data_IF_399252318709
#
_entry.id   IF_399252318709
#
_cell.length_a   1.000
_cell.length_b   1.000
_cell.length_c   1.000
_cell.angle_alpha   90.00
_cell.angle_beta   90.00
_cell.angle_gamma   90.00
#
_symmetry.space_group_name_H-M   'P 1'
#
loop_
_entity.id
_entity.type
_entity.pdbx_description
1 polymer ?
#
# COMPACT_ATOMS: atom_id res chain seq x y z
N UNK A 1 6.41 14.36 -15.10
CA UNK A 1 5.79 12.82 -15.10
C UNK A 1 6.62 12.02 -13.88
N UNK A 2 6.29 11.72 -12.34
CA UNK A 2 6.99 11.09 -11.74
C UNK A 2 7.92 9.83 -11.74
N UNK A 3 8.57 9.58 -11.48
CA UNK A 3 9.72 8.18 -11.93
C UNK A 3 9.32 7.46 -10.30
N UNK A 4 8.54 6.43 -10.52
CA UNK A 4 7.71 5.28 -9.45
C UNK A 4 8.27 4.34 -9.68
N UNK A 5 8.91 3.80 -8.73
CA UNK A 5 9.12 2.10 -8.58
C UNK A 5 8.63 1.79 -7.63
N UNK A 6 8.39 0.12 -7.54
CA UNK A 6 7.56 -0.89 -7.29
C UNK A 6 8.07 -1.74 -5.91
N UNK A 7 7.74 -1.61 -5.25
CA UNK A 7 8.67 -1.75 -3.95
C UNK A 7 8.32 -2.49 -2.58
N UNK A 8 8.79 -3.78 -2.34
CA UNK A 8 7.91 -4.79 -1.15
C UNK A 8 8.11 -4.62 -0.28
N UNK A 9 8.42 -3.74 0.48
CA UNK A 9 8.98 -3.63 1.92
C UNK A 9 10.23 -3.77 2.25
N UNK A 10 10.47 -3.69 3.68
CA UNK A 10 11.99 -3.64 4.46
C UNK A 10 12.31 -5.13 4.07
N UNK A 11 11.57 -6.29 3.19
CA UNK A 11 12.60 -7.60 2.68
C UNK A 11 12.75 -7.42 1.80
N UNK A 12 12.39 -6.33 0.58
CA UNK A 12 12.78 -6.50 -0.69
C UNK A 12 14.38 -5.89 -0.60
N UNK A 13 15.45 -6.77 -1.28
CA UNK A 13 16.66 -6.78 -1.62
C UNK A 13 16.65 -5.80 -2.42
N UNK A 14 16.15 -4.67 -3.12
CA UNK A 14 16.21 -3.42 -3.83
C UNK A 14 16.08 -2.37 -2.61
N UNK A 15 16.79 -1.91 -1.90
CA UNK A 15 16.58 -0.94 -0.68
C UNK A 15 16.46 -0.11 -1.48
N UNK A 16 15.38 1.38 -0.86
CA UNK A 16 14.98 2.84 -0.55
C UNK A 16 16.12 3.62 -1.11
N UNK A 17 17.33 3.40 -0.62
CA UNK A 17 18.28 4.46 -0.80
C UNK A 17 19.29 3.52 -2.16
N UNK A 18 19.25 2.65 -2.87
CA UNK A 18 19.38 2.41 -4.23
C UNK A 18 18.72 3.39 -5.10
N UNK A 19 17.18 2.73 -4.90
CA UNK A 19 16.37 3.49 -5.90
C UNK A 19 16.33 5.10 -5.83
N UNK A 20 16.50 5.48 -4.69
CA UNK A 20 16.73 6.94 -4.55
C UNK A 20 18.39 7.32 -5.35
N UNK A 21 19.14 6.64 -6.04
CA UNK A 21 20.06 6.94 -6.48
C UNK A 21 20.23 7.07 -7.54
N UNK A 22 19.11 5.54 -8.33
CA UNK A 22 18.88 6.01 -9.79
C UNK A 22 17.93 7.03 -10.09
N UNK A 23 17.64 7.85 -9.30
CA UNK A 23 16.46 8.98 -9.60
C UNK A 23 15.11 8.64 -9.43
N UNK A 24 15.08 7.54 -8.88
CA UNK A 24 13.23 7.08 -8.56
C UNK A 24 12.77 8.56 -7.35
N UNK A 25 11.64 8.86 -7.55
CA UNK A 25 11.09 9.89 -7.19
C UNK A 25 9.41 9.06 -5.93
N UNK A 26 8.59 8.29 -6.52
CA UNK A 26 7.88 7.77 -5.88
C UNK A 26 7.73 5.85 -5.94
N UNK A 27 7.20 5.88 -4.64
CA UNK A 27 7.58 4.56 -4.18
C UNK A 27 5.93 3.76 -4.75
N UNK A 28 5.86 3.09 -5.28
CA UNK A 28 4.08 2.32 -5.49
C UNK A 28 4.50 0.86 -4.59
N UNK A 29 3.41 0.75 -4.11
CA UNK A 29 3.94 -0.57 -2.35
C UNK A 29 2.35 -1.12 -1.93
N UNK A 30 2.60 -1.98 -1.22
CA UNK A 30 1.29 -2.30 -0.28
C UNK A 30 1.54 -2.71 1.17
N UNK A 31 0.54 -3.36 2.08
CA UNK A 31 0.85 -3.51 2.92
C UNK A 31 0.98 -5.28 2.98
N UNK A 32 2.12 -6.12 2.72
CA UNK A 32 2.31 -7.41 2.26
C UNK A 32 1.70 -8.36 3.26
N UNK A 33 2.03 -7.54 4.82
CA UNK A 33 1.64 -8.73 6.00
C UNK A 33 0.73 -8.26 6.40
N UNK A 34 -0.45 -8.12 6.08
CA UNK A 34 -1.88 -7.70 6.21
C UNK A 34 -2.48 -8.79 5.19
N UNK A 35 -3.43 -9.86 6.10
CA UNK A 35 -3.95 -10.71 5.35
C UNK A 35 -5.21 -10.02 4.16
N UNK A 36 -5.36 -10.78 2.84
CA UNK A 36 -6.27 -10.54 2.05
C UNK A 36 -7.63 -10.08 2.44
N UNK A 37 -8.26 -8.90 2.12
CA UNK A 37 -9.68 -8.69 2.63
C UNK A 37 -9.65 -8.03 4.56
N UNK A 38 -8.65 -8.36 4.85
CA UNK A 38 -8.84 -7.68 6.65
C UNK A 38 -8.46 -5.99 6.34
N UNK A 39 -8.88 -5.52 7.81
CA UNK A 39 -8.55 -3.70 7.81
C UNK A 39 -7.13 -3.75 8.06
N UNK A 40 -6.75 -2.73 6.83
CA UNK A 40 -4.95 -1.91 7.18
C UNK A 40 -4.99 -1.43 8.28
N UNK A 41 -4.06 -1.56 9.43
CA UNK A 41 -4.07 -0.94 10.74
C UNK A 41 -3.68 0.74 10.08
N UNK A 42 -3.63 2.24 10.23
CA UNK A 42 -3.68 2.73 10.34
C UNK A 42 -2.23 3.46 10.83
N UNK A 43 -2.16 2.93 11.78
CA UNK A 43 -0.59 2.56 12.17
C UNK A 43 0.47 2.80 11.05
N UNK A 44 0.27 1.10 11.09
CA UNK A 44 1.01 0.58 9.92
C UNK A 44 1.03 1.34 8.36
N UNK A 45 0.04 2.09 7.87
CA UNK A 45 -0.05 2.91 6.90
C UNK A 45 1.32 3.75 6.83
N UNK A 46 0.65 4.38 8.37
CA UNK A 46 1.29 5.52 8.78
C UNK A 46 3.27 5.51 8.80
N UNK A 47 3.01 4.14 9.33
CA UNK A 47 4.73 3.89 9.40
C UNK A 47 5.78 3.42 8.15
N UNK A 48 4.73 3.01 7.44
CA UNK A 48 5.40 2.48 5.76
C UNK A 48 5.37 4.03 5.15
N UNK A 49 4.30 4.78 5.17
CA UNK A 49 4.86 6.41 4.57
C UNK A 49 5.91 6.71 5.09
N UNK A 50 6.16 7.14 6.76
CA UNK A 50 7.23 7.31 6.75
C UNK A 50 8.13 6.99 6.90
N UNK A 51 8.52 5.52 6.84
CA UNK A 51 9.63 4.90 6.56
C UNK A 51 10.25 5.48 4.79
N UNK A 52 9.35 5.99 4.02
CA UNK A 52 9.28 5.90 2.35
C UNK A 52 10.22 7.64 2.61
N UNK A 53 9.33 8.19 3.42
CA UNK A 53 9.50 9.85 3.32
C UNK A 53 11.10 9.92 4.14
N UNK A 54 11.34 8.66 4.92
CA UNK A 54 12.84 9.52 5.64
C UNK A 54 14.10 9.34 4.60
N UNK A 55 13.79 8.47 3.30
CA UNK A 55 14.76 8.21 2.71
C UNK A 55 14.52 9.52 1.04
N UNK A 56 13.64 10.62 1.64
CA UNK A 56 13.36 11.63 0.63
C UNK A 56 12.46 11.20 -0.64
N UNK A 57 11.84 10.39 -0.15
CA UNK A 57 10.78 9.19 -1.38
C UNK A 57 9.56 9.50 -0.80
N UNK A 58 8.27 9.61 -2.28
CA UNK A 58 6.88 9.53 -1.74
C UNK A 58 6.55 8.17 -2.09
N UNK A 59 5.34 7.71 -0.98
CA UNK A 59 4.42 6.88 -1.35
C UNK A 59 3.30 7.34 -2.44
N UNK A 60 4.21 7.40 -3.66
CA UNK A 60 2.73 7.38 -4.65
C UNK A 60 1.35 6.66 -5.25
N UNK A 61 1.77 5.61 -5.42
CA UNK A 61 0.36 4.88 -5.83
C UNK A 61 0.67 3.67 -4.72
N UNK A 62 -0.79 2.90 -4.50
CA UNK A 62 -1.16 1.66 -3.63
C UNK A 62 -0.69 0.53 -4.83
N UNK A 63 -0.41 -0.69 -4.81
CA UNK A 63 -0.43 -1.74 -5.92
C UNK A 63 -0.20 -2.79 -4.76
N UNK A 64 -0.74 -3.56 -4.11
CA UNK A 64 -2.28 -3.61 -4.16
C UNK A 64 -3.20 -3.41 -3.13
N UNK A 65 -4.34 -3.02 -3.18
CA UNK A 65 -5.29 -3.59 -2.09
C UNK A 65 -6.37 -4.57 -2.78
N UNK A 66 -5.63 -5.51 -2.23
CA UNK A 66 -6.45 -7.17 -3.04
C UNK A 66 -7.73 -7.37 -2.70
N UNK A 67 -8.53 -7.11 -3.67
CA UNK A 67 -10.03 -7.76 -3.92
C UNK A 67 -9.81 -9.51 -3.70
N UNK A 68 -10.65 -9.86 -2.92
CA UNK A 68 -11.29 -10.88 -2.15
C UNK A 68 -12.04 -11.38 -2.98
N UNK A 69 -11.92 -13.03 -3.57
CA UNK A 69 -12.93 -14.17 -3.94
C UNK A 69 -13.93 -13.98 -4.02
N UNK A 70 -14.43 -13.96 -2.75
CA UNK A 70 -15.35 -13.65 -2.47
C UNK A 70 -16.48 -12.73 -2.79
N UNK A 71 -15.93 -11.56 -3.28
CA UNK A 71 -16.63 -10.57 -3.80
C UNK A 71 -16.33 -10.42 -5.13
N UNK A 72 -15.26 -11.09 -6.25
CA UNK A 72 -15.35 -11.62 -7.34
C UNK A 72 -16.66 -12.68 -8.00
N UNK A 73 -16.89 -13.43 -7.35
CA UNK A 73 -18.11 -14.84 -7.50
C UNK A 73 -19.42 -14.44 -6.51
N UNK A 74 -19.22 -13.23 -5.64
CA UNK A 74 -20.42 -12.49 -5.59
C UNK A 74 -21.09 -13.78 -4.23
N UNK A 75 -20.19 -14.74 -3.26
CA UNK A 75 -20.11 -14.84 -2.11
C UNK A 75 -21.07 -14.77 -0.59
N UNK A 76 -21.92 -15.23 -0.12
CA UNK A 76 -22.57 -14.76 1.05
C UNK A 76 -21.87 -14.13 2.06
N UNK A 77 -20.50 -13.73 2.09
CA UNK A 77 -20.29 -12.79 2.88
C UNK A 77 -19.19 -11.27 2.09
N UNK A 78 -19.56 -11.41 0.95
CA UNK A 78 -19.15 -10.66 0.15
C UNK A 78 -19.34 -8.54 0.14
N UNK A 79 -20.41 -9.02 1.72
CA UNK A 79 -20.92 -7.47 1.77
C UNK A 79 -19.69 -7.08 2.92
N UNK A 80 -19.58 -7.70 4.39
CA UNK A 80 -18.46 -7.97 5.04
C UNK A 80 -17.22 -7.09 4.44
N UNK A 81 -16.67 -7.88 3.11
CA UNK A 81 -15.42 -8.03 2.49
C UNK A 81 -15.38 -6.38 1.46
N UNK A 82 -16.67 -5.84 0.92
CA UNK A 82 -16.68 -4.33 0.39
C UNK A 82 -16.30 -3.57 1.89
N UNK A 83 -16.46 -3.62 2.77
CA UNK A 83 -16.87 -2.70 4.08
C UNK A 83 -15.36 -2.62 4.60
N UNK A 84 -14.59 -3.83 4.70
CA UNK A 84 -13.46 -3.71 4.99
C UNK A 84 -12.40 -3.31 3.52
N UNK A 85 -12.75 -3.30 2.63
CA UNK A 85 -12.27 -2.44 1.48
C UNK A 85 -12.62 -1.10 1.66
N UNK A 86 -13.59 -0.59 1.75
CA UNK A 86 -13.80 0.56 1.73
C UNK A 86 -13.06 1.32 2.84
N UNK A 87 -12.94 0.83 4.24
CA UNK A 87 -12.42 1.18 4.89
C UNK A 87 -10.71 1.28 4.85
N UNK A 88 -10.08 0.51 4.08
CA UNK A 88 -9.12 0.26 3.40
C UNK A 88 -8.33 1.80 2.65
N UNK A 89 -9.42 1.95 1.76
CA UNK A 89 -9.32 3.28 0.94
C UNK A 89 -9.77 4.40 1.92
N UNK A 90 -10.54 4.48 2.94
CA UNK A 90 -10.60 5.95 3.88
C UNK A 90 -9.17 5.91 4.66
N UNK A 91 -8.91 4.87 4.97
CA UNK A 91 -7.32 4.89 5.94
C UNK A 91 -6.07 5.31 5.02
N UNK A 92 -6.34 4.70 3.63
CA UNK A 92 -5.13 4.90 2.50
C UNK A 92 -5.61 6.78 2.73
N UNK A 93 -6.76 6.89 2.16
CA UNK A 93 -6.94 8.42 1.95
C UNK A 93 -6.66 9.61 3.06
N UNK A 94 -6.93 9.02 4.20
CA UNK A 94 -6.57 9.65 5.65
C UNK A 94 -5.55 9.82 5.96
N UNK A 95 -4.09 9.01 5.50
CA UNK A 95 -2.79 9.10 5.47
C UNK A 95 -2.31 9.91 4.49
N UNK A 96 -3.04 10.47 3.40
CA UNK A 96 -2.96 11.14 1.84
C UNK A 96 -1.75 9.94 1.15
N UNK A 97 -2.60 9.52 1.26
CA UNK A 97 -2.18 8.09 -0.20
C UNK A 97 -3.49 8.28 -1.26
N UNK A 98 -2.96 8.96 -2.39
CA UNK A 98 -4.01 9.65 -3.47
C UNK A 98 -3.50 9.43 -4.51
#
# INVERSE_FOLDING_TARGET
MKKCWRWFGKKDPITLDMLRQIGVEGIVTALHDVPNGQVCPTDMIREVKRYIASYGLHWAVVESLPVVESIKYGGKDRDKWIENFQRNLMHLGQAGVT
#
